data_IF_819478301796
#
_entry.id   IF_819478301796
#
_cell.length_a   1.000
_cell.length_b   1.000
_cell.length_c   1.000
_cell.angle_alpha   90.00
_cell.angle_beta   90.00
_cell.angle_gamma   90.00
#
_symmetry.space_group_name_H-M   'P 1'
#
loop_
_entity.id
_entity.type
_entity.pdbx_description
1 polymer ?
#
# COMPACT_ATOMS: atom_id res chain seq x y z
N UNK A 1 31.82 23.99 16.09
CA UNK A 1 31.51 25.43 15.47
C UNK A 1 30.76 25.13 13.62
N UNK A 2 29.36 24.20 13.84
CA UNK A 2 28.45 23.75 13.28
C UNK A 2 28.31 25.51 12.19
N UNK A 3 27.97 25.12 10.80
CA UNK A 3 27.30 25.82 9.96
C UNK A 3 26.27 25.65 9.48
N UNK A 4 25.12 25.47 10.09
CA UNK A 4 23.49 26.27 9.99
C UNK A 4 23.86 27.13 8.75
N UNK A 5 23.85 26.16 7.72
CA UNK A 5 23.18 27.07 6.01
C UNK A 5 21.94 27.41 6.48
N UNK A 6 21.77 28.70 6.71
CA UNK A 6 20.34 29.36 7.37
C UNK A 6 19.63 29.47 6.20
N UNK A 7 20.09 29.60 5.04
CA UNK A 7 19.50 29.66 3.69
C UNK A 7 18.40 29.25 3.39
N UNK A 8 17.76 28.72 4.20
CA UNK A 8 16.36 27.93 4.11
C UNK A 8 15.81 28.76 2.83
N UNK A 9 15.51 28.88 1.87
CA UNK A 9 14.64 29.91 1.28
C UNK A 9 13.19 29.38 1.13
N UNK A 10 12.45 29.71 2.30
CA UNK A 10 11.30 29.04 2.68
C UNK A 10 10.48 29.49 1.30
N UNK A 11 10.04 28.62 0.45
CA UNK A 11 9.32 29.04 -0.67
C UNK A 11 7.80 29.42 -0.21
N UNK A 12 7.66 30.51 0.98
CA UNK A 12 6.31 30.37 1.82
C UNK A 12 5.36 31.25 1.14
N UNK A 13 5.18 31.48 -0.09
CA UNK A 13 4.21 31.81 -0.91
C UNK A 13 4.57 31.73 -2.56
N UNK A 14 4.98 30.56 -3.17
CA UNK A 14 4.75 30.20 -4.55
C UNK A 14 3.30 29.91 -4.81
N UNK A 15 2.30 30.71 -5.15
CA UNK A 15 1.42 30.36 -5.46
C UNK A 15 1.88 30.00 -7.16
N UNK A 16 1.52 28.51 -7.56
CA UNK A 16 1.76 27.72 -9.05
C UNK A 16 0.75 28.30 -9.54
N UNK A 17 1.06 29.38 -10.11
CA UNK A 17 -0.19 29.82 -11.16
C UNK A 17 0.03 29.39 -12.84
N UNK A 18 0.74 28.34 -12.64
CA UNK A 18 1.21 27.19 -13.74
C UNK A 18 0.55 27.15 -14.47
N UNK A 19 -0.58 26.71 -13.84
CA UNK A 19 -2.25 25.70 -14.38
C UNK A 19 -3.07 26.39 -15.22
N UNK A 20 -3.22 27.76 -15.12
CA UNK A 20 -3.72 28.74 -15.94
C UNK A 20 -3.53 28.53 -17.68
N UNK A 21 -1.88 28.13 -17.89
CA UNK A 21 -1.26 27.79 -19.13
C UNK A 21 -1.41 26.37 -19.65
N UNK A 22 -2.11 25.39 -18.31
CA UNK A 22 -1.79 23.94 -19.08
C UNK A 22 -3.61 23.09 -18.76
N UNK A 23 -4.46 24.10 -19.49
CA UNK A 23 -5.78 23.14 -19.22
C UNK A 23 -6.21 22.15 -19.26
N UNK A 24 -5.45 21.32 -20.16
CA UNK A 24 -5.79 19.57 -20.52
C UNK A 24 -4.60 18.89 -19.32
N UNK A 25 -3.93 19.01 -18.32
CA UNK A 25 -3.00 18.43 -17.40
C UNK A 25 -3.41 17.17 -16.61
N UNK A 26 -3.77 16.37 -17.09
CA UNK A 26 -3.96 15.01 -17.01
C UNK A 26 -3.41 14.56 -15.37
N UNK A 27 -2.20 14.90 -15.59
CA UNK A 27 -1.48 13.51 -14.20
C UNK A 27 -0.34 15.06 -13.08
N UNK A 28 -0.57 15.21 -12.09
CA UNK A 28 -0.40 16.32 -11.69
C UNK A 28 0.62 15.43 -10.65
N UNK A 29 1.62 15.66 -10.44
CA UNK A 29 2.52 14.96 -9.13
C UNK A 29 3.85 15.89 -8.81
N UNK A 30 3.78 16.10 -7.55
CA UNK A 30 4.35 16.55 -7.02
C UNK A 30 4.82 16.27 -5.51
N UNK A 31 6.21 15.21 -5.34
CA UNK A 31 6.31 14.36 -3.96
C UNK A 31 7.20 15.59 -3.44
N UNK A 32 7.78 15.97 -2.22
CA UNK A 32 8.33 16.25 -1.55
C UNK A 32 8.78 17.94 -1.31
N UNK A 33 7.86 19.08 -2.09
CA UNK A 33 7.94 20.52 -2.25
C UNK A 33 6.25 20.59 -1.27
N UNK A 34 7.10 21.13 0.09
CA UNK A 34 6.08 22.11 0.72
C UNK A 34 5.21 23.24 0.37
N UNK A 35 4.36 22.81 -0.01
CA UNK A 35 3.51 23.82 -0.52
C UNK A 35 2.50 24.71 0.65
N UNK A 36 2.38 26.10 0.70
CA UNK A 36 1.65 26.57 1.77
C UNK A 36 0.59 26.80 1.20
N UNK A 37 0.18 26.91 -0.09
CA UNK A 37 -1.23 26.73 -0.65
C UNK A 37 -1.12 26.50 -2.12
N UNK A 38 -1.86 25.43 -2.28
CA UNK A 38 -2.32 24.77 -3.74
C UNK A 38 -3.36 25.08 -4.19
N UNK A 39 -3.41 26.15 -5.44
CA UNK A 39 -4.51 26.87 -5.82
C UNK A 39 -4.37 25.93 -7.30
N UNK A 40 -5.33 25.17 -7.70
CA UNK A 40 -5.63 24.68 -9.30
C UNK A 40 -6.61 25.67 -9.91
N UNK A 41 -6.30 25.72 -11.11
CA UNK A 41 -7.11 26.80 -12.22
C UNK A 41 -8.25 25.84 -11.97
N UNK A 42 -9.79 26.01 -11.90
CA UNK A 42 -10.88 25.35 -12.36
C UNK A 42 -10.81 24.07 -13.91
N UNK A 43 -10.57 24.68 -14.57
CA UNK A 43 -10.38 23.91 -15.38
C UNK A 43 -9.24 23.05 -15.05
N UNK A 44 -8.25 22.98 -14.58
CA UNK A 44 -7.83 21.62 -13.80
C UNK A 44 -7.94 20.79 -13.03
N UNK A 45 -8.89 21.32 -12.34
CA UNK A 45 -9.69 20.20 -11.12
C UNK A 45 -10.70 19.43 -11.95
N UNK A 46 -10.86 19.24 -13.08
CA UNK A 46 -12.01 18.82 -13.73
C UNK A 46 -10.69 17.95 -15.21
N UNK A 47 -9.33 18.28 -15.44
CA UNK A 47 -8.79 16.93 -16.28
C UNK A 47 -7.87 16.48 -15.60
N UNK A 48 -7.75 16.91 -14.12
CA UNK A 48 -6.63 16.33 -13.64
C UNK A 48 -7.17 14.85 -13.22
N UNK A 49 -6.23 13.65 -13.94
CA UNK A 49 -6.68 11.98 -13.57
C UNK A 49 -6.03 11.55 -12.33
N UNK A 50 -4.88 12.10 -12.51
CA UNK A 50 -3.81 11.52 -11.04
C UNK A 50 -3.15 12.05 -10.95
N UNK A 51 -3.04 12.47 -9.46
CA UNK A 51 -2.65 13.36 -8.59
C UNK A 51 -2.06 12.92 -7.64
N UNK A 52 -0.75 13.47 -7.18
CA UNK A 52 0.34 12.91 -6.40
C UNK A 52 1.05 14.52 -5.62
N UNK A 53 0.60 14.69 -4.46
CA UNK A 53 0.92 15.55 -3.27
C UNK A 53 1.78 14.74 -1.95
N UNK A 54 2.06 15.74 -1.08
CA UNK A 54 2.67 15.72 -0.01
C UNK A 54 1.63 16.61 0.98
N UNK A 55 1.26 15.94 2.25
CA UNK A 55 0.70 16.79 3.41
C UNK A 55 1.29 17.77 4.20
N UNK A 56 2.68 17.85 3.98
CA UNK A 56 3.70 18.30 5.46
C UNK A 56 3.37 19.80 4.59
N UNK A 57 2.65 20.54 5.78
CA UNK A 57 2.20 21.87 5.97
C UNK A 57 1.22 22.45 4.90
N UNK A 58 0.32 21.70 4.58
CA UNK A 58 -0.43 22.01 3.14
C UNK A 58 -1.76 20.83 3.41
N UNK A 59 -2.11 20.52 4.27
CA UNK A 59 -3.60 19.23 5.06
C UNK A 59 -4.47 19.74 4.24
N UNK A 60 -4.95 21.14 4.50
CA UNK A 60 -6.24 22.09 4.64
C UNK A 60 -6.08 22.40 2.95
N UNK A 61 -5.20 22.72 2.19
CA UNK A 61 -5.57 23.37 0.82
C UNK A 61 -5.22 21.87 0.13
N UNK A 62 -5.08 20.67 0.25
CA UNK A 62 -5.01 19.82 -0.47
C UNK A 62 -6.44 19.12 -0.26
N UNK A 63 -6.89 19.22 1.02
CA UNK A 63 -8.22 18.77 1.19
C UNK A 63 -9.23 19.46 0.44
N UNK A 64 -9.05 20.53 0.90
CA UNK A 64 -9.83 21.90 -0.21
C UNK A 64 -9.87 21.74 -1.54
N UNK A 65 -8.54 21.21 -2.31
CA UNK A 65 -8.63 20.84 -3.95
C UNK A 65 -8.92 19.59 -3.88
N UNK A 66 -9.07 18.56 -3.21
CA UNK A 66 -9.98 17.08 -3.53
C UNK A 66 -11.22 17.24 -3.64
N UNK A 67 -12.22 18.71 -2.67
CA UNK A 67 -13.96 18.62 -2.71
C UNK A 67 -14.12 18.79 -4.12
N UNK A 68 -13.24 19.57 -5.24
CA UNK A 68 -13.78 19.67 -6.10
C UNK A 68 -13.05 19.35 -7.63
N UNK A 69 -12.15 18.38 -7.22
CA UNK A 69 -11.68 16.97 -8.43
C UNK A 69 -12.84 15.83 -8.43
N UNK A 70 -13.76 15.71 -9.78
CA UNK A 70 -14.95 14.83 -10.05
C UNK A 70 -14.12 14.00 -11.23
N UNK A 71 -13.28 13.93 -11.50
CA UNK A 71 -12.83 13.12 -12.46
C UNK A 71 -11.37 12.48 -11.75
N UNK A 72 -11.11 12.66 -10.96
CA UNK A 72 -9.50 12.04 -9.93
C UNK A 72 -9.60 10.46 -10.45
N UNK A 73 -9.32 9.92 -10.81
CA UNK A 73 -8.88 8.31 -10.84
C UNK A 73 -7.57 7.84 -10.53
N UNK A 74 -6.93 8.61 -9.93
CA UNK A 74 -5.60 8.13 -9.52
C UNK A 74 -5.07 8.83 -8.27
N UNK A 75 -4.65 8.74 -6.55
CA UNK A 75 -4.44 9.41 -5.80
C UNK A 75 -3.10 8.68 -5.15
N UNK A 76 -2.27 9.82 -5.03
CA UNK A 76 -1.02 9.37 -4.20
C UNK A 76 -0.60 10.49 -3.22
N UNK A 77 -0.73 10.04 -1.96
CA UNK A 77 -1.06 11.28 -0.37
C UNK A 77 0.65 10.41 0.11
N UNK A 78 1.48 11.32 0.49
CA UNK A 78 2.64 11.59 1.52
C UNK A 78 2.10 11.88 2.43
N UNK A 79 1.57 11.13 3.51
CA UNK A 79 0.35 11.50 5.10
C UNK A 79 1.30 12.03 5.87
N UNK A 80 2.63 13.14 5.71
CA UNK A 80 4.28 13.70 6.24
C UNK A 80 3.67 15.05 6.97
N UNK A 81 2.16 15.04 7.27
CA UNK A 81 1.74 16.55 7.97
C UNK A 81 0.08 16.16 8.57
N UNK A 82 -0.49 17.19 8.85
CA UNK A 82 -1.73 17.26 9.57
C UNK A 82 -2.38 17.47 8.82
N UNK A 83 -3.71 16.27 8.85
CA UNK A 83 -4.63 16.65 8.28
C UNK A 83 -5.86 17.24 9.18
N UNK A 84 -6.65 18.84 8.51
CA UNK A 84 -7.82 19.23 9.43
C UNK A 84 -9.11 18.34 9.29
N UNK A 85 -9.37 18.41 10.75
CA UNK A 85 -11.03 17.54 10.65
C UNK A 85 -11.97 17.72 9.80
N UNK A 86 -12.69 17.66 8.68
CA UNK A 86 -13.59 18.24 8.21
C UNK A 86 -14.71 17.90 8.43
N UNK A 87 -15.69 18.61 8.22
CA UNK A 87 -17.30 18.50 8.78
C UNK A 87 -18.05 17.33 8.09
N UNK A 88 -17.48 16.71 7.28
CA UNK A 88 -17.97 15.79 6.64
C UNK A 88 -16.81 15.00 5.56
N UNK A 89 -16.83 14.26 5.42
CA UNK A 89 -15.98 13.50 4.11
C UNK A 89 -15.92 13.73 2.89
N UNK A 90 -14.88 13.65 1.95
CA UNK A 90 -14.80 14.44 0.43
C UNK A 90 -14.95 13.05 -0.23
N UNK A 91 -16.03 13.46 -0.95
CA UNK A 91 -16.58 12.05 -1.69
C UNK A 91 -15.83 11.83 -3.23
N UNK A 92 -15.20 11.23 -3.46
CA UNK A 92 -14.19 11.22 -4.16
C UNK A 92 -15.18 9.66 -5.39
N UNK A 93 -15.79 9.89 -5.96
CA UNK A 93 -16.67 9.39 -6.91
C UNK A 93 -15.85 7.98 -7.93
N UNK A 94 -14.92 9.06 -8.52
CA UNK A 94 -14.09 8.37 -9.65
C UNK A 94 -13.06 7.74 -9.12
N UNK A 95 -12.44 7.68 -7.71
CA UNK A 95 -11.15 7.49 -8.01
C UNK A 95 -11.05 5.88 -7.76
N UNK A 96 -10.06 5.35 -8.27
CA UNK A 96 -10.04 3.92 -8.25
C UNK A 96 -8.25 3.48 -7.89
N UNK A 97 -7.60 4.28 -7.55
CA UNK A 97 -6.17 3.86 -7.12
C UNK A 97 -6.04 4.82 -6.41
N UNK A 98 -5.79 4.94 -5.16
CA UNK A 98 -5.65 5.22 -3.86
C UNK A 98 -4.38 4.51 -2.95
N UNK A 99 -2.82 5.86 -3.19
CA UNK A 99 -2.03 4.83 -2.38
C UNK A 99 -1.55 6.02 -0.75
N UNK A 100 -1.62 5.58 0.15
CA UNK A 100 -1.20 6.44 1.49
C UNK A 100 0.31 6.11 1.52
N UNK A 101 1.21 6.77 1.76
CA UNK A 101 2.30 6.77 2.12
C UNK A 101 2.77 7.60 3.35
N UNK A 102 3.05 6.99 4.28
CA UNK A 102 3.47 7.78 5.78
C UNK A 102 4.92 7.44 6.50
N UNK A 103 5.68 8.42 5.77
CA UNK A 103 7.16 8.26 5.51
C UNK A 103 7.88 8.76 7.08
N UNK A 104 6.76 9.28 7.92
CA UNK A 104 7.71 9.11 9.25
C UNK A 104 6.97 8.88 10.60
N UNK A 105 6.11 7.30 10.32
CA UNK A 105 4.68 6.32 11.51
C UNK A 105 4.22 7.38 12.04
N UNK A 106 3.85 8.54 11.20
CA UNK A 106 3.34 10.01 12.16
C UNK A 106 1.64 9.46 12.31
N UNK A 107 1.14 8.14 12.15
CA UNK A 107 -0.39 7.49 12.06
C UNK A 107 -1.04 8.63 11.30
N UNK A 108 -0.75 9.12 10.30
CA UNK A 108 -1.63 9.96 9.62
C UNK A 108 -2.78 9.27 8.65
N UNK A 109 -1.79 8.33 8.30
CA UNK A 109 -2.84 7.71 7.05
C UNK A 109 -4.44 7.25 7.78
N UNK A 110 -4.47 6.27 9.09
CA UNK A 110 -6.63 6.38 9.46
C UNK A 110 -6.95 7.74 9.64
N UNK A 111 -6.35 8.75 10.10
CA UNK A 111 -6.58 10.27 9.93
C UNK A 111 -7.06 10.73 7.72
N UNK A 112 -5.90 10.91 6.94
CA UNK A 112 -6.65 10.76 5.79
C UNK A 112 -7.82 9.84 5.61
N UNK A 113 -7.81 8.89 5.50
CA UNK A 113 -8.73 7.54 5.43
C UNK A 113 -10.15 8.28 5.64
N UNK A 114 -10.49 8.56 7.00
CA UNK A 114 -11.56 9.16 7.36
C UNK A 114 -11.92 10.23 6.70
N UNK A 115 -11.06 11.25 6.41
CA UNK A 115 -11.76 11.94 5.39
C UNK A 115 -12.14 12.41 4.43
N UNK A 116 -12.12 10.93 3.39
CA UNK A 116 -12.24 10.75 1.85
C UNK A 116 -13.29 9.67 2.23
N UNK A 117 -14.63 9.66 1.76
CA UNK A 117 -14.94 8.27 0.61
C UNK A 117 -15.07 8.11 -0.48
N UNK A 118 -14.61 6.77 -0.56
CA UNK A 118 -14.00 5.91 -1.91
C UNK A 118 -14.71 4.70 -2.61
N UNK A 119 -16.27 5.11 -2.84
CA UNK A 119 -17.13 4.08 -3.17
C UNK A 119 -16.23 3.16 -4.07
N UNK A 120 -15.67 3.34 -5.04
CA UNK A 120 -15.75 2.94 -6.37
C UNK A 120 -13.68 2.43 -6.23
N UNK A 121 -13.51 1.80 -5.45
CA UNK A 121 -12.04 2.45 -5.18
C UNK A 121 -11.79 0.61 -5.58
N UNK A 122 -10.80 0.26 -6.42
CA UNK A 122 -10.44 -0.77 -7.02
C UNK A 122 -9.00 -1.10 -6.61
N UNK A 123 -7.93 -0.29 -6.33
CA UNK A 123 -6.38 -0.06 -5.93
C UNK A 123 -6.42 0.12 -4.12
N UNK A 124 -5.81 -0.07 -3.51
CA UNK A 124 -5.59 0.54 -2.42
C UNK A 124 -4.10 -0.09 -2.05
N UNK A 125 -2.98 0.99 -1.56
CA UNK A 125 -1.88 0.58 -1.27
C UNK A 125 -1.42 1.38 -0.18
N UNK A 126 -0.89 0.89 1.10
CA UNK A 126 -0.61 1.38 2.32
C UNK A 126 0.85 1.34 2.11
N UNK A 127 1.74 2.40 2.34
CA UNK A 127 3.26 2.25 2.60
C UNK A 127 3.60 3.30 3.90
N UNK A 128 4.13 2.77 4.52
CA UNK A 128 4.82 2.46 6.36
C UNK A 128 6.23 3.48 5.86
N UNK A 129 6.60 4.42 5.72
CA UNK A 129 8.21 5.03 6.01
C UNK A 129 8.50 5.65 7.19
N UNK A 130 9.73 5.88 7.39
CA UNK A 130 9.82 5.95 8.88
C UNK A 130 10.99 5.45 9.67
N UNK A 131 12.32 5.81 10.26
CA UNK A 131 12.83 4.94 10.85
C UNK A 131 12.55 4.73 12.43
N UNK A 132 11.69 5.63 12.78
CA UNK A 132 10.95 5.46 14.09
C UNK A 132 10.27 4.46 14.61
N UNK A 133 10.12 3.84 15.80
CA UNK A 133 9.79 2.14 16.35
C UNK A 133 8.02 2.84 16.81
N UNK A 134 7.83 3.59 16.11
CA UNK A 134 6.04 3.66 16.16
C UNK A 134 5.51 2.49 15.14
N UNK A 135 4.75 2.04 16.22
CA UNK A 135 3.44 1.19 14.98
C UNK A 135 3.23 1.31 14.05
N UNK A 136 2.91 0.64 13.21
CA UNK A 136 2.04 1.20 12.09
C UNK A 136 0.21 0.73 12.48
N UNK A 137 0.05 2.45 12.04
CA UNK A 137 -1.72 2.81 12.29
C UNK A 137 -2.43 2.06 11.52
N UNK A 138 -2.93 1.05 11.06
CA UNK A 138 -3.99 0.64 9.58
C UNK A 138 -5.21 1.60 9.56
N UNK A 139 -6.10 2.12 8.38
CA UNK A 139 -7.39 2.26 8.19
C UNK A 139 -7.92 1.29 8.96
N UNK A 140 -9.34 1.81 9.75
CA UNK A 140 -10.36 1.00 10.31
C UNK A 140 -11.01 0.75 9.15
N UNK A 141 -11.29 0.23 8.52
CA UNK A 141 -12.74 -0.10 7.52
C UNK A 141 -13.64 -0.80 8.46
N UNK A 142 -14.61 -0.03 8.72
CA UNK A 142 -16.03 -0.15 9.49
C UNK A 142 -17.08 -1.14 8.91
N UNK A 143 -16.65 -1.16 7.20
CA UNK A 143 -17.52 -1.51 6.32
C UNK A 143 -16.96 -2.66 5.49
N UNK A 144 -17.48 -3.75 5.01
CA UNK A 144 -16.51 -4.42 3.69
C UNK A 144 -16.93 -3.45 3.00
N UNK A 145 -15.43 -3.26 2.33
CA UNK A 145 -14.97 -2.90 0.78
C UNK A 145 -14.85 -3.70 -0.09
N UNK A 146 -16.16 -4.15 -1.04
CA UNK A 146 -16.52 -4.67 -2.00
C UNK A 146 -15.40 -4.73 -3.16
N UNK A 147 -15.31 -3.40 -3.12
CA UNK A 147 -15.18 -2.67 -4.80
C UNK A 147 -13.54 -2.89 -5.07
N UNK A 148 -12.96 -3.33 -3.81
CA UNK A 148 -11.14 -3.47 -3.51
C UNK A 148 -11.13 -4.80 -4.17
N UNK A 149 -10.35 -5.09 -5.62
CA UNK A 149 -9.80 -5.97 -5.74
C UNK A 149 -8.07 -5.92 -5.79
N UNK A 150 -7.79 -5.51 -5.70
CA UNK A 150 -5.91 -5.10 -5.21
C UNK A 150 -5.47 -4.23 -3.98
N UNK A 151 -5.00 -4.85 -3.13
CA UNK A 151 -4.19 -4.49 -2.07
C UNK A 151 -3.03 -4.39 -1.61
N UNK A 152 -2.35 -3.52 -1.65
CA UNK A 152 -0.86 -3.66 -1.11
C UNK A 152 -0.75 -2.71 0.36
N UNK A 153 0.24 -3.52 0.88
CA UNK A 153 0.97 -2.89 2.19
C UNK A 153 2.38 -2.98 2.16
N UNK A 154 2.98 -1.91 2.53
CA UNK A 154 4.81 -1.81 1.56
C UNK A 154 5.22 -1.10 3.17
N UNK A 155 6.00 -1.76 4.01
CA UNK A 155 6.56 -1.75 5.51
C UNK A 155 8.64 -1.59 4.95
N UNK A 156 9.05 -1.02 5.47
CA UNK A 156 10.41 -0.41 5.04
C UNK A 156 11.00 -0.69 6.58
N UNK A 157 10.61 -0.80 7.57
CA UNK A 157 11.41 -0.67 8.53
C UNK A 157 11.57 -2.49 9.41
N UNK A 158 13.25 -2.29 10.21
CA UNK A 158 12.87 -3.24 11.20
C UNK A 158 11.61 -2.96 12.04
N UNK A 159 10.69 -3.08 11.57
CA UNK A 159 9.35 -4.02 12.50
C UNK A 159 10.06 -4.59 13.35
N UNK A 160 10.73 -4.95 14.60
CA UNK A 160 11.28 -6.04 15.29
C UNK A 160 9.63 -6.64 16.26
N UNK A 161 8.81 -6.31 15.38
CA UNK A 161 7.38 -6.31 16.24
C UNK A 161 6.46 -6.92 15.38
N UNK A 162 6.75 -7.69 13.97
CA UNK A 162 5.27 -7.65 13.25
C UNK A 162 4.15 -8.19 13.79
N UNK A 163 4.68 -9.45 14.76
CA UNK A 163 3.26 -10.12 15.55
C UNK A 163 2.48 -8.93 16.33
N UNK A 164 2.82 -8.20 16.45
CA UNK A 164 1.95 -6.40 17.09
C UNK A 164 0.89 -6.10 16.30
N UNK A 165 1.30 -6.05 15.26
CA UNK A 165 0.04 -5.68 14.22
C UNK A 165 -0.42 -6.44 13.09
N UNK A 166 -0.25 -7.63 12.48
CA UNK A 166 -0.46 -8.49 11.66
C UNK A 166 -2.39 -8.97 12.28
N UNK A 167 -2.02 -8.80 13.40
CA UNK A 167 -3.86 -8.95 14.09
C UNK A 167 -4.73 -7.62 13.89
N UNK A 168 -4.20 -6.50 13.17
CA UNK A 168 -4.88 -5.16 12.57
C UNK A 168 -4.67 -5.27 11.47
N UNK A 169 -3.67 -6.07 10.43
CA UNK A 169 -3.86 -6.28 9.09
C UNK A 169 -5.02 -7.61 8.56
N UNK A 170 -4.85 -8.46 9.15
CA UNK A 170 -5.97 -9.52 9.42
C UNK A 170 -7.54 -8.71 9.79
N UNK A 171 -7.75 -7.87 10.36
CA UNK A 171 -9.03 -7.32 10.28
C UNK A 171 -9.22 -6.66 9.04
N UNK A 172 -8.17 -5.87 8.46
CA UNK A 172 -8.57 -4.99 7.08
C UNK A 172 -8.61 -6.43 6.29
N UNK A 173 -8.43 -7.02 6.25
CA UNK A 173 -8.25 -8.61 4.97
C UNK A 173 -9.68 -8.76 5.23
N UNK A 174 -10.12 -9.41 6.19
CA UNK A 174 -11.92 -9.60 6.65
C UNK A 174 -12.53 -8.64 6.08
N UNK A 175 -12.34 -7.16 5.86
CA UNK A 175 -13.06 -6.10 5.13
C UNK A 175 -12.82 -5.92 3.88
N UNK A 176 -12.11 -6.75 3.30
CA UNK A 176 -11.64 -6.61 1.79
C UNK A 176 -11.99 -8.33 1.02
N UNK A 177 -13.35 -8.76 0.93
CA UNK A 177 -13.16 -10.10 0.61
C UNK A 177 -13.35 -10.29 -0.93
N UNK A 178 -13.41 -9.37 -1.60
CA UNK A 178 -12.60 -9.34 -3.51
C UNK A 178 -11.41 -9.16 -3.72
N UNK A 179 -10.13 -9.27 -2.99
CA UNK A 179 -9.60 -9.27 -2.86
C UNK A 179 -8.79 -10.34 -4.23
N UNK A 180 -8.15 -10.03 -5.02
CA UNK A 180 -7.52 -10.70 -6.20
C UNK A 180 -6.04 -10.39 -6.03
N UNK A 181 -5.38 -9.53 -5.91
CA UNK A 181 -4.03 -9.33 -5.85
C UNK A 181 -4.05 -9.08 -4.23
N UNK A 182 -2.71 -9.74 -3.39
CA UNK A 182 -2.47 -9.46 -2.27
C UNK A 182 -1.22 -8.85 -2.28
N UNK A 183 -0.15 -7.82 -2.07
CA UNK A 183 1.40 -7.81 -1.74
C UNK A 183 1.40 -7.33 -0.43
N UNK A 184 2.18 -7.82 -0.17
CA UNK A 184 2.93 -7.45 1.37
C UNK A 184 4.24 -7.76 1.29
N UNK A 185 5.14 -6.80 1.38
CA UNK A 185 6.46 -6.20 0.73
C UNK A 185 6.72 -5.67 2.59
N UNK A 186 7.55 -6.61 3.29
CA UNK A 186 8.50 -6.56 4.57
C UNK A 186 9.66 -6.94 5.13
N UNK A 187 10.15 -6.36 6.07
CA UNK A 187 11.73 -7.25 6.58
C UNK A 187 11.49 -7.92 7.18
N UNK A 188 10.39 -8.71 7.88
CA UNK A 188 9.73 -9.24 8.74
C UNK A 188 8.33 -10.48 7.99
N UNK A 189 8.64 -11.55 8.60
CA UNK A 189 7.99 -13.15 7.95
C UNK A 189 6.61 -12.01 9.00
N UNK A 190 5.20 -12.79 8.17
CA UNK A 190 3.66 -12.50 8.86
C UNK A 190 3.11 -14.00 9.12
N UNK A 191 3.38 -14.57 9.70
CA UNK A 191 2.99 -15.84 10.42
C UNK A 191 1.44 -15.87 10.78
N UNK A 192 1.16 -14.70 11.52
CA UNK A 192 -0.05 -14.54 11.88
C UNK A 192 -1.15 -14.32 10.72
N UNK A 193 -0.59 -13.36 9.70
CA UNK A 193 -1.59 -13.40 8.12
C UNK A 193 -1.61 -14.73 7.55
N UNK A 194 -0.61 -15.30 6.97
CA UNK A 194 -0.30 -16.53 6.60
C UNK A 194 -1.05 -17.79 7.87
N UNK A 195 -1.28 -17.57 9.14
CA UNK A 195 -2.25 -18.57 9.53
C UNK A 195 -3.49 -18.23 9.16
N UNK A 196 -3.70 -17.02 9.37
CA UNK A 196 -5.32 -16.68 8.96
C UNK A 196 -5.38 -16.99 7.79
N UNK A 197 -4.78 -16.78 6.74
CA UNK A 197 -5.13 -17.61 5.27
C UNK A 197 -5.18 -18.84 4.99
N UNK A 198 -4.53 -19.58 5.57
CA UNK A 198 -4.48 -21.05 6.41
C UNK A 198 -5.79 -21.73 7.26
N UNK A 199 -6.26 -21.35 8.03
CA UNK A 199 -7.32 -22.12 8.77
C UNK A 199 -8.78 -21.29 8.76
N UNK A 200 -8.41 -20.06 7.71
CA UNK A 200 -9.95 -19.35 7.26
C UNK A 200 -10.04 -19.64 5.99
N UNK A 201 -10.46 -20.46 5.38
CA UNK A 201 -10.77 -20.08 3.84
C UNK A 201 -11.81 -19.00 3.22
N UNK A 202 -12.68 -18.16 3.94
CA UNK A 202 -13.64 -17.36 3.55
C UNK A 202 -12.45 -16.22 4.03
N UNK A 203 -11.22 -16.14 4.33
CA UNK A 203 -10.32 -14.97 4.13
C UNK A 203 -9.43 -14.99 2.92
N UNK A 204 -10.42 -14.19 2.17
CA UNK A 204 -9.45 -13.71 1.30
C UNK A 204 -9.94 -14.57 -0.23
N UNK A 205 -11.71 -15.11 -0.56
CA UNK A 205 -11.16 -16.52 -1.06
C UNK A 205 -11.12 -16.62 -2.62
N UNK A 206 -11.10 -15.19 -3.26
CA UNK A 206 -10.58 -15.09 -4.52
C UNK A 206 -9.57 -14.31 -4.56
N UNK A 207 -8.34 -14.70 -3.87
CA UNK A 207 -6.97 -14.60 -3.89
C UNK A 207 -6.14 -15.38 -4.84
N UNK A 208 -5.91 -14.56 -5.91
CA UNK A 208 -5.50 -15.27 -6.97
C UNK A 208 -3.87 -14.90 -7.23
N UNK A 209 -3.22 -13.86 -7.07
CA UNK A 209 -2.24 -13.56 -7.36
C UNK A 209 -1.69 -12.96 -5.81
N UNK A 210 -0.25 -13.76 -5.31
CA UNK A 210 0.32 -12.70 -3.52
C UNK A 210 1.27 -12.82 -4.16
N UNK A 211 2.00 -11.70 -3.35
CA UNK A 211 3.05 -11.24 -3.63
C UNK A 211 3.95 -11.36 -2.29
N UNK A 212 4.21 -11.93 -1.95
CA UNK A 212 5.16 -12.27 -0.46
C UNK A 212 6.54 -11.94 -0.33
N UNK A 213 6.52 -10.32 -0.30
CA UNK A 213 8.06 -10.17 -0.74
C UNK A 213 9.12 -9.29 0.48
N UNK A 214 9.26 -10.94 1.39
CA UNK A 214 9.88 -10.49 2.71
C UNK A 214 11.58 -10.37 2.23
N UNK A 215 12.29 -9.78 2.82
CA UNK A 215 13.58 -9.15 2.93
C UNK A 215 14.64 -11.01 3.98
N UNK A 216 14.31 -10.61 5.59
CA UNK A 216 14.74 -11.99 6.14
C UNK A 216 13.83 -13.29 5.40
N UNK A 217 14.74 -14.35 5.50
CA UNK A 217 14.71 -15.29 4.87
C UNK A 217 13.22 -16.69 5.71
N UNK A 218 12.28 -16.72 5.03
CA UNK A 218 11.05 -17.72 5.51
C UNK A 218 12.15 -18.91 6.62
N UNK A 219 11.90 -19.10 7.36
CA UNK A 219 12.72 -20.26 8.61
C UNK A 219 11.91 -20.73 9.25
N UNK A 220 11.78 -22.67 9.01
CA UNK A 220 11.54 -23.62 9.91
C UNK A 220 9.77 -23.44 10.26
N UNK A 221 8.69 -23.19 11.11
CA UNK A 221 8.14 -22.35 11.22
C UNK A 221 7.21 -22.08 10.22
N UNK A 222 7.72 -20.15 9.91
CA UNK A 222 7.18 -19.52 9.14
C UNK A 222 7.41 -20.46 7.66
N UNK A 223 8.11 -21.13 7.44
CA UNK A 223 8.09 -21.75 5.75
C UNK A 223 6.95 -22.59 5.72
N UNK A 224 6.90 -23.05 7.00
CA UNK A 224 6.21 -24.73 7.00
C UNK A 224 4.70 -23.86 7.05
N UNK A 225 4.38 -23.01 7.71
CA UNK A 225 3.16 -22.48 8.15
C UNK A 225 2.43 -21.63 6.46
N UNK A 226 3.74 -21.16 5.90
CA UNK A 226 3.17 -20.74 4.13
C UNK A 226 2.80 -22.03 3.07
N UNK A 227 3.88 -22.62 3.57
CA UNK A 227 3.70 -23.96 2.27
C UNK A 227 2.46 -24.74 2.52
N UNK A 228 2.33 -24.83 3.33
CA UNK A 228 0.75 -25.52 4.12
C UNK A 228 0.09 -24.82 3.66
N UNK A 229 -0.22 -23.06 3.86
CA UNK A 229 -1.66 -22.37 3.19
C UNK A 229 -1.48 -22.12 1.78
N UNK A 230 -0.84 -22.53 1.20
CA UNK A 230 -0.58 -22.71 -0.22
C UNK A 230 -1.34 -23.92 -0.75
N UNK A 231 -0.77 -25.15 0.00
CA UNK A 231 -1.07 -26.32 -0.03
C UNK A 231 -2.17 -26.59 0.17
N UNK A 232 -3.34 -26.15 1.56
CA UNK A 232 -4.55 -25.83 1.60
C UNK A 232 -5.25 -25.08 0.88
N UNK A 233 -5.07 -24.15 0.57
CA UNK A 233 -5.95 -23.33 -0.65
C UNK A 233 -5.88 -23.32 -2.14
N UNK A 234 -5.15 -24.51 -2.67
CA UNK A 234 -4.82 -25.29 -3.30
C UNK A 234 -6.31 -26.44 -3.95
N UNK A 235 -6.09 -26.97 -2.39
CA UNK A 235 -7.01 -28.06 -2.14
C UNK A 235 -8.54 -28.06 -1.49
N UNK A 236 -8.89 -26.25 -1.82
CA UNK A 236 -9.84 -25.84 -1.00
C UNK A 236 -10.99 -25.75 -1.71
N UNK A 237 -11.99 -26.21 -2.60
CA UNK A 237 -13.05 -25.97 -3.59
C UNK A 237 -13.60 -24.04 -3.26
N UNK A 238 -13.52 -23.75 -2.00
CA UNK A 238 -13.83 -22.16 -1.59
C UNK A 238 -13.21 -21.42 -2.09
N UNK A 239 -11.92 -21.61 -2.55
CA UNK A 239 -10.55 -20.92 -2.52
C UNK A 239 -10.31 -20.55 -3.79
N UNK A 240 -9.56 -19.38 -4.52
CA UNK A 240 -9.13 -19.28 -5.81
C UNK A 240 -7.85 -19.85 -5.82
N UNK A 241 -7.04 -20.19 -6.51
CA UNK A 241 -5.61 -20.89 -6.91
C UNK A 241 -5.37 -20.09 -6.97
N UNK A 242 -3.95 -19.90 -6.61
CA UNK A 242 -3.01 -18.61 -6.52
C UNK A 242 -2.20 -19.34 -7.68
N UNK A 243 -2.46 -18.90 -8.72
CA UNK A 243 -2.14 -18.73 -10.15
C UNK A 243 -0.57 -17.67 -10.76
N UNK A 244 -0.25 -16.89 -9.21
CA UNK A 244 1.13 -16.43 -9.45
C UNK A 244 1.17 -16.10 -8.33
N UNK A 245 2.28 -16.47 -7.45
CA UNK A 245 3.05 -16.55 -6.51
C UNK A 245 4.47 -15.25 -6.82
N UNK A 246 4.43 -14.57 -5.93
CA UNK A 246 6.00 -14.15 -5.97
C UNK A 246 7.18 -13.89 -4.40
N UNK A 247 7.76 -14.77 -4.47
CA UNK A 247 8.54 -14.69 -3.11
C UNK A 247 10.00 -14.01 -3.40
N UNK A 248 10.51 -13.27 -2.83
CA UNK A 248 11.98 -12.18 -2.35
C UNK A 248 13.01 -13.30 -2.13
N UNK A 249 12.61 -14.19 -0.62
CA UNK A 249 13.63 -15.29 -0.68
C UNK A 249 13.36 -16.42 -0.96
N UNK A 250 14.17 -17.61 -0.62
CA UNK A 250 13.78 -19.09 -0.90
C UNK A 250 13.74 -19.64 0.50
N UNK A 251 12.41 -19.71 0.69
CA UNK A 251 12.45 -20.49 1.95
C UNK A 251 13.00 -21.70 2.60
N UNK A 252 13.49 -21.52 3.72
CA UNK A 252 14.63 -22.85 4.42
C UNK A 252 13.32 -23.78 5.11
N UNK A 253 13.76 -24.69 4.33
CA UNK A 253 12.48 -25.91 5.19
C UNK A 253 13.34 -26.79 4.92
N UNK A 254 12.66 -26.99 6.45
CA UNK A 254 12.78 -29.19 6.38
C UNK A 254 12.39 -29.88 5.35
N UNK A 255 12.84 -31.61 5.56
CA UNK A 255 12.59 -32.69 4.55
C UNK A 255 10.89 -32.05 4.30
N UNK A 256 10.69 -32.49 5.19
CA UNK A 256 8.74 -32.70 5.09
C UNK A 256 8.20 -31.47 4.36
N UNK A 257 8.32 -30.30 4.79
CA UNK A 257 8.25 -29.09 3.73
C UNK A 257 8.10 -28.91 2.79
N UNK A 258 9.46 -29.49 2.53
CA UNK A 258 10.32 -29.03 1.20
C UNK A 258 9.44 -30.19 0.31
N UNK A 259 8.73 -31.23 0.65
CA UNK A 259 8.47 -32.16 -0.38
C UNK A 259 7.03 -31.62 -0.43
N UNK A 260 6.42 -30.75 0.26
CA UNK A 260 5.20 -30.24 0.01
C UNK A 260 5.06 -29.43 -1.24
N UNK A 261 6.43 -28.26 -0.77
CA UNK A 261 6.42 -27.12 -1.21
C UNK A 261 6.80 -27.79 -3.09
N UNK A 262 7.70 -28.68 -3.30
CA UNK A 262 7.83 -29.55 -4.99
C UNK A 262 6.80 -29.57 -5.04
N UNK A 263 5.89 -30.32 -4.39
CA UNK A 263 4.45 -30.85 -5.01
C UNK A 263 3.77 -30.01 -5.52
N UNK A 264 4.01 -29.14 -4.87
CA UNK A 264 2.66 -27.46 -5.34
C UNK A 264 3.70 -26.77 -6.59
N UNK A 265 4.89 -26.85 -6.77
CA UNK A 265 5.49 -25.79 -7.75
C UNK A 265 5.89 -27.09 -9.26
N UNK A 266 5.62 -28.17 -8.99
CA UNK A 266 5.60 -29.43 -9.75
C UNK A 266 4.19 -29.09 -10.84
N UNK A 267 2.87 -28.32 -10.30
CA UNK A 267 2.01 -28.41 -10.73
C UNK A 267 1.66 -27.46 -11.90
N UNK A 268 1.76 -27.58 -13.03
CA UNK A 268 2.03 -26.83 -14.39
C UNK A 268 1.21 -25.67 -14.32
N UNK A 269 -0.43 -25.66 -13.85
CA UNK A 269 -1.17 -25.42 -13.72
C UNK A 269 -0.72 -23.45 -12.66
N UNK A 270 0.22 -23.74 -11.94
CA UNK A 270 0.67 -22.50 -11.27
C UNK A 270 1.98 -21.94 -11.78
N UNK A 271 1.43 -21.06 -12.07
CA UNK A 271 2.70 -20.08 -12.74
C UNK A 271 3.70 -19.31 -11.67
N UNK A 272 4.44 -19.69 -11.41
CA UNK A 272 5.09 -19.43 -9.78
C UNK A 272 6.36 -19.03 -10.31
N UNK A 273 6.67 -17.40 -10.10
CA UNK A 273 7.51 -16.71 -10.46
C UNK A 273 8.95 -16.38 -9.22
N UNK A 274 9.77 -17.39 -8.54
CA UNK A 274 10.21 -17.53 -7.66
C UNK A 274 11.27 -16.49 -7.89
N UNK A 275 11.73 -15.12 -7.83
CA UNK A 275 12.22 -14.19 -8.00
C UNK A 275 13.79 -14.22 -6.48
N UNK A 276 14.56 -15.11 -7.41
CA UNK A 276 16.09 -15.17 -6.77
C UNK A 276 16.36 -13.86 -6.53
N UNK A 277 15.91 -12.88 -5.84
CA UNK A 277 17.09 -11.85 -5.54
C UNK A 277 18.43 -12.04 -5.20
N UNK A 278 19.81 -12.09 -5.82
CA UNK A 278 20.80 -12.51 -5.51
C UNK A 278 21.87 -11.28 -4.30
N UNK A 279 21.19 -9.92 -5.06
CA UNK A 279 21.68 -8.44 -4.36
C UNK A 279 20.65 -7.58 -3.70
N UNK A 280 20.79 -8.30 -2.43
CA UNK A 280 20.42 -6.74 -1.04
C UNK A 280 20.29 -5.59 -1.84
N UNK A 281 21.07 -5.01 -2.14
CA UNK A 281 21.48 -3.52 -2.37
C UNK A 281 20.42 -2.90 -3.61
N UNK A 282 19.70 -3.54 -4.37
CA UNK A 282 19.01 -3.09 -5.18
C UNK A 282 17.38 -2.45 -5.44
N UNK A 283 17.26 -3.10 -4.42
CA UNK A 283 15.53 -2.66 -3.98
C UNK A 283 15.13 -1.45 -2.91
N UNK A 284 16.25 -0.37 -2.47
CA UNK A 284 15.45 0.56 -2.43
C UNK A 284 15.29 1.57 -3.42
N UNK A 285 13.99 1.58 -3.09
CA UNK A 285 12.95 2.53 -3.33
C UNK A 285 12.58 3.50 -4.69
N UNK A 286 13.57 3.13 -6.06
CA UNK A 286 13.18 3.58 -6.58
C UNK A 286 12.24 3.08 -8.16
N UNK A 287 11.65 1.60 -8.02
CA UNK A 287 10.83 1.25 -8.81
C UNK A 287 9.63 1.23 -8.89
N UNK A 288 8.74 1.97 -7.85
CA UNK A 288 7.63 2.22 -7.44
C UNK A 288 6.68 2.76 -8.75
N UNK A 289 6.98 3.21 -9.82
CA UNK A 289 6.29 4.17 -10.46
C UNK A 289 5.90 3.67 -12.05
N UNK A 290 6.28 1.98 -12.49
CA UNK A 290 6.99 1.59 -13.46
C UNK A 290 5.91 0.78 -13.80
N UNK A 291 4.44 0.10 -12.89
CA UNK A 291 3.95 -1.28 -12.80
C UNK A 291 2.12 -0.76 -12.70
N UNK A 292 1.63 0.31 -12.74
CA UNK A 292 0.85 1.32 -12.75
C UNK A 292 0.25 1.45 -14.48
N UNK A 293 0.22 0.76 -14.84
CA UNK A 293 -0.20 0.93 -16.52
C UNK A 293 -0.88 -0.03 -16.91
#
# INVERSE_FOLDING_TARGET
>A
MEFYDSRGTTYDQNTLDVFSIVPKMTLFDIHDIPVTQLTLAPAGNTSIQRLGLSLAGQGLAVMNTLQSMTWLSSLDLTCNGTVPSMPHAIDLVSLRHLLLRDPLSTNIIPHVWRQIHVPALTCLALCYEGEDTDQPIYPSLLTPHTSITDFRVYLEYDVDKAELYESALVAILYNLPNITIFKLESRDPWPIVMEELYNNVECLPHLNQLHYLVNTALRNGAADVFVRMLQRRKDSPGCAIISHLFILTYPIMNQITQHLWDSIMNDKIQLMEVLQVHDERLYTSHAFLAEVD
#
